data_IF_058433086633
#
_entry.id   IF_058433086633
#
_cell.length_a   1.000
_cell.length_b   1.000
_cell.length_c   1.000
_cell.angle_alpha   90.00
_cell.angle_beta   90.00
_cell.angle_gamma   90.00
#
_symmetry.space_group_name_H-M   'P 1'
#
loop_
_entity.id
_entity.type
_entity.pdbx_description
1 polymer ?
#
# COMPACT_ATOMS: atom_id res chain seq x y z
N UNK A 1 -30.27 31.22 16.78
CA UNK A 1 -29.62 29.92 16.25
C UNK A 1 -28.61 30.15 14.98
N UNK A 2 -27.36 30.15 15.40
CA UNK A 2 -26.61 29.71 14.64
C UNK A 2 -26.82 28.93 12.81
N UNK A 3 -27.05 29.46 12.02
CA UNK A 3 -27.14 29.21 10.42
C UNK A 3 -26.75 28.05 10.67
N UNK A 4 -27.67 26.48 10.40
CA UNK A 4 -26.81 25.03 10.05
C UNK A 4 -26.19 25.36 9.16
N UNK A 5 -24.79 24.82 8.53
CA UNK A 5 -23.82 24.93 7.30
C UNK A 5 -24.65 23.97 6.44
N UNK A 6 -24.72 23.84 5.07
CA UNK A 6 -25.28 23.21 4.24
C UNK A 6 -23.96 23.02 3.63
N UNK A 7 -23.86 21.91 2.75
CA UNK A 7 -23.24 20.97 2.05
C UNK A 7 -24.08 20.29 0.74
N UNK A 8 -23.10 19.93 -0.03
CA UNK A 8 -24.06 19.72 -1.68
C UNK A 8 -23.26 17.67 -0.82
N UNK A 9 -22.16 17.99 -0.40
CA UNK A 9 -21.24 16.91 -0.06
C UNK A 9 -20.14 17.28 0.83
N UNK A 10 -20.40 16.20 2.15
CA UNK A 10 -19.62 16.25 3.08
C UNK A 10 -18.63 14.69 3.29
N UNK A 11 -17.30 14.76 3.20
CA UNK A 11 -16.59 13.59 3.48
C UNK A 11 -15.71 13.45 4.39
N UNK A 12 -15.97 11.99 4.91
CA UNK A 12 -15.69 11.98 6.51
C UNK A 12 -13.97 11.26 6.39
N UNK A 13 -13.07 11.82 6.83
CA UNK A 13 -11.66 11.07 6.41
C UNK A 13 -11.29 11.96 5.16
N UNK A 14 -9.62 12.91 5.57
CA UNK A 14 -9.23 13.27 4.29
C UNK A 14 -7.79 12.81 4.26
N UNK A 15 -7.66 11.00 4.20
CA UNK A 15 -6.95 10.37 3.32
C UNK A 15 -6.88 10.31 1.99
N UNK A 16 -6.63 9.38 0.64
CA UNK A 16 -6.39 9.67 -0.49
C UNK A 16 -7.66 9.36 -1.02
N UNK A 17 -8.67 8.80 -0.80
CA UNK A 17 -9.80 8.75 -1.28
C UNK A 17 -10.46 9.67 -0.96
N UNK A 18 -10.39 10.38 0.17
CA UNK A 18 -11.45 11.68 0.92
C UNK A 18 -10.89 12.80 0.23
N UNK A 19 -9.65 13.07 0.32
CA UNK A 19 -9.78 14.54 -0.61
C UNK A 19 -9.12 14.62 -1.87
N UNK A 20 -9.16 13.29 -2.37
CA UNK A 20 -9.11 13.24 -4.16
C UNK A 20 -10.53 13.61 -4.58
N UNK A 21 -11.75 12.57 -3.78
CA UNK A 21 -13.07 13.20 -3.17
C UNK A 21 -13.25 14.28 -3.39
N UNK A 22 -13.03 14.89 -2.28
CA UNK A 22 -13.18 16.22 -1.63
C UNK A 22 -12.87 17.50 -3.28
N UNK A 23 -11.79 17.24 -3.60
CA UNK A 23 -11.16 17.90 -4.79
C UNK A 23 -12.48 17.97 -6.00
N UNK A 24 -12.13 16.73 -6.73
CA UNK A 24 -13.42 15.93 -8.04
C UNK A 24 -14.85 16.72 -7.20
N UNK A 25 -15.06 16.62 -6.40
CA UNK A 25 -16.54 17.45 -6.01
C UNK A 25 -16.69 19.04 -5.88
N UNK A 26 -15.33 19.47 -5.68
CA UNK A 26 -15.60 20.90 -5.63
C UNK A 26 -15.20 21.57 -7.16
N UNK A 27 -14.70 20.41 -8.31
CA UNK A 27 -14.22 20.66 -9.48
C UNK A 27 -15.88 20.49 -9.96
N UNK A 28 -16.36 19.22 -9.78
CA UNK A 28 -18.16 19.38 -10.36
C UNK A 28 -18.88 20.60 -9.79
N UNK A 29 -18.13 21.65 -9.22
CA UNK A 29 -19.36 22.61 -8.70
C UNK A 29 -19.95 22.35 -7.42
N UNK A 30 -20.54 21.06 -6.56
CA UNK A 30 -20.70 20.71 -5.65
C UNK A 30 -19.98 21.67 -4.48
N UNK A 31 -20.85 22.51 -3.33
CA UNK A 31 -19.97 22.83 -2.14
C UNK A 31 -19.70 22.07 -1.16
N UNK A 32 -18.71 21.60 -0.80
CA UNK A 32 -17.95 20.78 -0.25
C UNK A 32 -17.35 20.92 0.96
N UNK A 33 -17.13 19.76 1.89
CA UNK A 33 -16.59 20.28 3.13
C UNK A 33 -16.02 18.59 3.23
N UNK A 34 -14.59 18.62 4.04
CA UNK A 34 -13.90 17.27 4.19
C UNK A 34 -13.38 17.49 5.91
N UNK A 35 -13.91 16.32 6.57
CA UNK A 35 -13.77 16.63 7.98
C UNK A 35 -12.63 15.69 8.42
N UNK A 36 -11.40 15.79 9.35
CA UNK A 36 -10.16 15.10 9.08
C UNK A 36 -9.50 15.48 10.84
N UNK A 37 -10.04 14.11 11.12
CA UNK A 37 -9.28 14.38 12.57
C UNK A 37 -8.21 14.28 13.52
N UNK A 38 -6.98 13.89 12.41
CA UNK A 38 -5.96 13.93 12.71
C UNK A 38 -4.86 15.06 12.58
N UNK A 39 -5.34 16.13 12.06
CA UNK A 39 -5.74 17.60 12.19
C UNK A 39 -4.71 18.10 10.89
N UNK A 40 -4.07 16.57 10.17
CA UNK A 40 -3.30 17.11 8.67
C UNK A 40 -4.10 16.03 7.23
N UNK A 41 -3.72 16.67 6.58
CA UNK A 41 -4.32 16.07 5.39
C UNK A 41 -3.85 14.82 4.88
N UNK A 42 -4.23 14.18 3.71
CA UNK A 42 -3.39 13.01 3.30
C UNK A 42 -3.45 11.20 4.30
N UNK A 43 -4.16 12.03 5.28
CA UNK A 43 -4.57 10.00 6.14
C UNK A 43 -3.28 9.80 6.34
N UNK A 44 -3.18 8.40 6.64
CA UNK A 44 -2.81 7.15 6.99
C UNK A 44 -1.52 7.09 5.97
N UNK A 45 -1.69 7.36 4.62
CA UNK A 45 -0.90 6.86 3.44
C UNK A 45 0.31 8.44 3.40
N UNK A 46 -0.19 9.55 3.38
CA UNK A 46 0.86 10.82 3.74
C UNK A 46 1.75 10.72 5.18
N UNK A 47 0.97 10.63 6.13
CA UNK A 47 1.80 10.80 7.46
C UNK A 47 2.35 9.69 8.09
N UNK A 48 1.99 8.65 8.28
CA UNK A 48 2.26 7.33 8.69
C UNK A 48 2.63 5.51 8.01
N UNK A 49 2.49 6.25 6.45
CA UNK A 49 2.61 4.89 5.68
C UNK A 49 3.29 5.30 4.29
N UNK A 50 2.94 5.40 3.06
CA UNK A 50 3.37 5.32 1.85
C UNK A 50 4.51 6.09 1.75
N UNK A 51 4.19 7.56 2.09
CA UNK A 51 5.46 8.56 1.95
C UNK A 51 6.56 8.24 2.82
N UNK A 52 6.17 8.39 3.81
CA UNK A 52 7.55 8.09 5.07
C UNK A 52 7.98 6.93 4.89
N UNK A 53 7.58 5.77 4.56
CA UNK A 53 7.88 4.44 3.93
C UNK A 53 8.89 4.71 2.90
N UNK A 54 8.59 4.97 1.88
CA UNK A 54 9.61 5.48 0.27
C UNK A 54 10.35 6.63 0.76
N UNK A 55 10.26 7.50 1.53
CA UNK A 55 11.25 8.29 2.12
C UNK A 55 12.37 7.69 2.89
N UNK A 56 12.32 6.65 3.69
CA UNK A 56 13.05 5.68 4.53
C UNK A 56 13.82 4.86 3.27
N UNK A 57 12.82 4.14 2.23
CA UNK A 57 13.43 3.18 1.49
C UNK A 57 14.00 3.59 0.77
N UNK A 58 14.13 5.10 0.18
CA UNK A 58 15.23 5.89 -0.74
C UNK A 58 16.31 5.84 -0.23
N UNK A 59 16.25 6.58 1.43
CA UNK A 59 17.49 7.20 1.66
C UNK A 59 18.36 6.12 2.05
N UNK A 60 17.71 4.64 3.35
CA UNK A 60 18.34 3.70 3.17
C UNK A 60 19.04 2.71 2.09
N UNK A 61 18.40 3.09 0.53
CA UNK A 61 18.79 2.51 -0.59
C UNK A 61 19.89 3.30 -0.92
N UNK A 62 19.93 4.47 -0.86
CA UNK A 62 21.19 5.31 -1.86
C UNK A 62 22.29 4.91 -0.42
N UNK A 63 21.92 4.69 1.02
CA UNK A 63 23.24 3.97 1.51
C UNK A 63 24.13 3.13 1.35
N UNK A 64 22.92 2.14 1.28
CA UNK A 64 23.46 0.36 1.00
C UNK A 64 24.12 0.64 -0.42
N UNK A 65 23.50 1.34 -1.71
CA UNK A 65 23.94 1.51 -2.81
C UNK A 65 25.83 1.65 -2.81
N UNK A 66 25.86 3.10 -2.19
CA UNK A 66 27.52 3.11 -1.97
C UNK A 66 28.10 2.95 -0.99
N UNK A 67 27.53 2.21 -0.53
CA UNK A 67 28.49 0.85 0.92
C UNK A 67 28.91 0.16 0.41
N UNK A 68 27.95 -0.74 -0.39
CA UNK A 68 28.28 -2.15 -0.92
C UNK A 68 28.50 -2.05 -1.94
N UNK A 69 28.53 -1.04 -3.27
CA UNK A 69 28.44 -0.86 -4.29
C UNK A 69 29.32 -0.27 -4.84
N UNK A 70 29.54 1.03 -4.12
CA UNK A 70 29.95 2.34 -4.50
C UNK A 70 31.42 1.62 -5.34
N UNK A 71 32.60 1.09 -4.77
CA UNK A 71 33.54 0.40 -5.09
C UNK A 71 33.44 -0.06 -6.61
N UNK A 72 32.53 -0.55 -7.23
CA UNK A 72 32.79 -1.04 -8.46
C UNK A 72 32.76 0.09 -9.63
N UNK A 73 31.95 1.23 -8.89
CA UNK A 73 31.83 2.41 -9.82
C UNK A 73 32.68 3.77 -9.43
N UNK A 74 33.99 3.00 -8.62
CA UNK A 74 34.93 4.32 -8.58
C UNK A 74 35.14 5.09 -7.29
N UNK A 75 33.75 5.41 -6.74
CA UNK A 75 33.52 5.72 -5.19
C UNK A 75 34.07 5.05 -4.24
N UNK A 76 34.97 5.96 -3.76
CA UNK A 76 35.70 5.28 -2.57
C UNK A 76 35.54 6.55 -1.04
N UNK A 77 35.54 6.26 -0.20
CA UNK A 77 35.57 6.61 1.29
C UNK A 77 34.84 6.01 2.12
N UNK A 78 34.69 6.27 3.67
CA UNK A 78 34.41 5.95 4.55
C UNK A 78 32.55 6.74 4.34
N UNK A 79 31.45 6.42 4.44
CA UNK A 79 30.39 6.46 4.31
C UNK A 79 29.62 6.58 5.73
N UNK A 80 28.65 6.76 6.36
CA UNK A 80 28.01 6.95 7.73
C UNK A 80 26.70 7.56 7.40
N UNK A 81 25.82 6.68 8.01
CA UNK A 81 24.10 7.57 8.07
C UNK A 81 23.62 8.13 9.31
N UNK A 82 23.42 9.24 9.20
CA UNK A 82 22.66 10.22 10.43
C UNK A 82 21.44 9.28 10.51
N UNK A 83 20.80 8.99 10.90
CA UNK A 83 19.60 8.59 11.60
C UNK A 83 18.89 9.81 11.87
N UNK A 84 18.91 10.82 12.66
CA UNK A 84 18.20 12.23 12.81
C UNK A 84 18.04 12.98 11.71
N UNK A 85 18.78 13.06 10.69
CA UNK A 85 18.82 13.54 9.08
C UNK A 85 18.04 12.95 8.12
N UNK A 86 18.31 11.81 8.82
CA UNK A 86 17.36 10.63 7.96
C UNK A 86 15.74 11.25 8.24
N UNK A 87 15.01 10.80 8.77
CA UNK A 87 14.03 11.35 9.66
C UNK A 87 13.77 12.69 9.40
N UNK A 88 14.68 13.30 9.34
CA UNK A 88 13.93 15.10 9.49
C UNK A 88 13.84 14.84 7.50
N UNK A 89 14.66 14.74 6.89
CA UNK A 89 14.15 14.43 5.42
C UNK A 89 12.67 13.87 4.96
N UNK A 90 12.73 12.41 6.13
CA UNK A 90 10.97 11.73 5.69
C UNK A 90 10.22 12.75 6.43
N UNK A 91 10.30 13.66 7.47
CA UNK A 91 9.56 14.53 7.95
C UNK A 91 9.40 16.09 7.02
N UNK A 92 10.04 16.42 6.31
CA UNK A 92 9.96 17.31 5.82
C UNK A 92 9.24 16.97 4.52
N UNK A 93 9.82 15.82 3.94
CA UNK A 93 8.68 15.29 3.01
C UNK A 93 7.32 15.45 3.27
N UNK A 94 7.12 15.09 3.92
CA UNK A 94 5.34 14.71 4.60
C UNK A 94 5.02 16.01 4.06
N UNK A 95 5.50 16.87 5.33
CA UNK A 95 5.05 18.50 5.91
C UNK A 95 4.97 19.18 4.48
N UNK A 96 5.71 18.74 3.41
CA UNK A 96 5.07 19.91 2.01
C UNK A 96 4.50 19.34 1.33
N UNK A 97 4.17 17.67 1.24
CA UNK A 97 2.90 17.02 0.73
C UNK A 97 1.48 17.22 1.75
N UNK A 98 1.59 17.52 2.64
CA UNK A 98 0.58 17.57 3.37
C UNK A 98 0.04 19.13 3.57
N UNK A 99 0.65 19.99 2.86
CA UNK A 99 0.63 21.47 2.86
C UNK A 99 0.56 21.27 1.40
N UNK A 100 0.64 20.83 1.05
CA UNK A 100 0.18 20.98 -0.74
C UNK A 100 -1.33 20.90 -0.90
N UNK A 101 -1.83 19.36 0.04
CA UNK A 101 -3.09 19.11 -0.11
C UNK A 101 -3.63 20.76 0.46
N UNK A 102 -3.50 21.14 1.28
CA UNK A 102 -4.26 22.83 2.27
C UNK A 102 -4.30 23.53 1.12
N UNK A 103 -2.94 24.01 0.19
CA UNK A 103 -3.27 24.59 -0.75
C UNK A 103 -4.06 24.04 -2.08
N UNK A 104 -4.46 22.87 -2.61
CA UNK A 104 -5.13 22.45 -3.03
C UNK A 104 -6.66 22.86 -2.51
N UNK A 105 -6.85 22.05 -1.32
CA UNK A 105 -8.28 22.46 -0.57
C UNK A 105 -8.72 24.04 -0.74
N UNK A 106 -7.78 25.04 -0.24
CA UNK A 106 -7.77 26.28 -0.40
C UNK A 106 -8.17 27.07 -1.97
N UNK A 107 -7.63 26.42 -3.00
CA UNK A 107 -8.11 26.78 -4.58
C UNK A 107 -9.18 26.22 -4.73
N UNK A 108 -9.60 25.17 -4.39
CA UNK A 108 -11.12 24.68 -4.47
C UNK A 108 -11.60 25.02 -3.82
N UNK A 109 -11.81 25.63 -2.55
CA UNK A 109 -12.72 26.48 -2.00
C UNK A 109 -13.34 25.19 -1.29
N UNK A 110 -13.05 24.53 -0.54
CA UNK A 110 -13.25 23.38 0.05
C UNK A 110 -13.07 23.42 1.69
N UNK A 111 -13.83 23.68 2.26
CA UNK A 111 -13.67 23.48 3.79
C UNK A 111 -13.33 22.48 4.36
N UNK A 112 -12.45 22.41 5.13
CA UNK A 112 -11.49 22.10 6.13
C UNK A 112 -11.78 21.85 7.39
N UNK A 113 -12.82 21.04 8.09
CA UNK A 113 -12.98 20.92 8.80
C UNK A 113 -12.33 19.80 10.28
N UNK A 114 -11.07 20.70 10.81
CA UNK A 114 -10.43 19.40 11.67
C UNK A 114 -11.28 18.97 13.00
N UNK A 115 -11.61 17.91 12.92
CA UNK A 115 -12.61 17.13 13.96
C UNK A 115 -12.67 15.90 13.54
N UNK A 116 -13.57 15.05 14.16
CA UNK A 116 -14.35 13.72 14.06
C UNK A 116 -15.81 14.16 13.68
N UNK A 117 -16.12 13.31 12.39
CA UNK A 117 -16.93 13.27 12.02
C UNK A 117 -18.05 12.46 12.45
N UNK A 118 -19.05 11.94 12.81
CA UNK A 118 -19.86 11.17 13.13
C UNK A 118 -21.17 11.29 12.43
N UNK A 119 -21.56 10.05 11.59
CA UNK A 119 -23.06 10.14 10.58
C UNK A 119 -24.53 10.41 11.69
N UNK A 120 -25.36 11.04 11.86
CA UNK A 120 -26.52 11.12 12.91
C UNK A 120 -27.77 10.68 11.98
N UNK A 121 -27.33 10.21 10.92
CA UNK A 121 -28.67 10.00 10.10
C UNK A 121 -28.62 10.69 8.61
N UNK A 122 -29.79 10.20 7.57
CA UNK A 122 -29.47 11.10 5.75
C UNK A 122 -29.25 12.03 6.44
N UNK A 123 -28.65 12.92 5.78
CA UNK A 123 -27.88 13.86 5.62
C UNK A 123 -27.61 14.83 6.50
N UNK A 124 -27.45 14.68 7.66
CA UNK A 124 -26.98 14.80 8.97
C UNK A 124 -25.53 14.64 9.52
N UNK A 125 -24.73 15.11 9.46
CA UNK A 125 -23.21 14.72 10.38
C UNK A 125 -22.81 15.77 11.61
N UNK A 126 -22.68 14.96 12.43
CA UNK A 126 -22.14 15.41 14.07
C UNK A 126 -20.18 16.17 13.57
N UNK A 127 -19.96 16.71 14.20
CA UNK A 127 -18.06 17.11 14.28
C UNK A 127 -17.74 17.49 15.56
N UNK A 128 -16.85 17.09 15.80
CA UNK A 128 -16.42 17.17 16.96
C UNK A 128 -15.34 17.18 16.88
N UNK A 129 -14.73 19.07 16.81
CA UNK A 129 -13.85 19.47 16.93
C UNK A 129 -12.30 19.50 17.59
N UNK A 130 -11.44 19.18 17.17
CA UNK A 130 -9.73 18.82 17.55
C UNK A 130 -9.66 19.88 18.99
N UNK A 131 -9.68 21.15 18.29
CA UNK A 131 -9.25 22.51 19.17
C UNK A 131 -10.04 22.57 20.34
N UNK A 132 -11.14 21.54 20.97
CA UNK A 132 -11.88 22.26 21.91
C UNK A 132 -13.35 22.68 21.40
N UNK A 133 -13.35 23.36 19.85
CA UNK A 133 -14.50 24.19 19.62
C UNK A 133 -15.73 23.17 20.21
N UNK A 134 -16.73 23.61 20.50
CA UNK A 134 -18.03 22.85 20.60
C UNK A 134 -18.44 22.39 19.17
N UNK A 135 -19.12 21.04 19.92
CA UNK A 135 -19.55 20.19 18.70
C UNK A 135 -20.94 20.27 17.84
N UNK A 136 -20.89 20.76 16.33
CA UNK A 136 -21.40 21.19 15.28
C UNK A 136 -21.99 20.16 14.99
N UNK A 137 -23.55 20.48 14.60
CA UNK A 137 -24.02 19.58 13.52
C UNK A 137 -24.54 20.72 11.63
N UNK A 138 -23.76 19.51 10.80
CA UNK A 138 -24.00 20.03 9.68
C UNK A 138 -24.93 19.25 8.55
N UNK A 139 -25.09 20.03 7.56
CA UNK A 139 -26.01 19.10 6.81
C UNK A 139 -25.36 19.16 5.55
N UNK A 140 -25.64 17.66 5.02
CA UNK A 140 -25.20 17.48 3.38
C UNK A 140 -26.17 16.46 2.51
N UNK A 141 -26.55 17.36 1.45
CA UNK A 141 -27.12 15.98 0.46
C UNK A 141 -26.79 14.93 0.45
N UNK A 142 -25.10 14.81 0.18
CA UNK A 142 -24.98 13.41 0.52
C UNK A 142 -23.54 13.36 1.43
N UNK A 143 -22.82 12.42 1.98
CA UNK A 143 -22.04 11.88 3.28
C UNK A 143 -21.34 10.84 2.14
N UNK A 144 -19.96 11.07 2.37
CA UNK A 144 -19.25 9.91 1.89
C UNK A 144 -17.70 9.60 3.21
N UNK A 145 -18.12 8.33 3.16
CA UNK A 145 -17.53 7.99 4.73
C UNK A 145 -16.06 7.35 4.06
N UNK A 146 -14.96 8.04 4.22
CA UNK A 146 -13.73 7.57 3.62
C UNK A 146 -12.36 7.65 4.82
N UNK A 147 -12.71 7.07 5.56
CA UNK A 147 -12.15 6.95 7.56
C UNK A 147 -11.03 5.61 7.24
N UNK A 148 -10.65 5.03 6.22
CA UNK A 148 -9.36 4.51 5.56
C UNK A 148 -9.70 3.39 6.44
N UNK A 149 -8.23 2.89 6.97
CA UNK A 149 -7.90 1.70 7.36
C UNK A 149 -6.97 2.14 8.54
N UNK A 150 -7.19 0.98 9.73
CA UNK A 150 -5.88 1.05 10.54
C UNK A 150 -5.11 -0.43 10.93
N UNK A 151 -4.26 0.02 11.83
CA UNK A 151 -3.14 -1.31 12.05
C UNK A 151 -4.16 -2.49 12.74
N UNK A 152 -4.11 -3.62 12.06
CA UNK A 152 -4.86 -5.02 12.95
C UNK A 152 -3.77 -5.35 13.91
N UNK A 153 -4.62 -5.22 15.11
CA UNK A 153 -4.43 -5.63 16.39
C UNK A 153 -3.80 -7.12 16.83
N UNK A 154 -2.82 -7.52 17.11
CA UNK A 154 -2.03 -8.56 17.21
C UNK A 154 -3.09 -9.63 19.05
N UNK A 155 -3.85 -10.17 18.92
CA UNK A 155 -4.74 -10.59 20.48
C UNK A 155 -3.05 -10.89 21.36
N UNK A 156 -3.54 -10.14 22.62
CA UNK A 156 -3.06 -10.41 23.42
C UNK A 156 -1.37 -9.71 23.55
N UNK A 157 -1.06 -8.83 22.88
CA UNK A 157 0.40 -8.32 22.26
C UNK A 157 -0.52 -6.42 22.31
N UNK A 158 0.41 -5.95 23.35
CA UNK A 158 -0.31 -4.39 22.90
C UNK A 158 1.16 -3.62 22.73
N UNK A 159 0.81 -2.64 21.49
CA UNK A 159 1.31 -2.11 20.75
C UNK A 159 1.99 -0.90 21.89
N UNK A 160 3.14 -0.35 22.04
CA UNK A 160 3.23 0.69 23.23
C UNK A 160 3.77 1.61 22.52
N UNK A 161 4.71 1.53 20.78
CA UNK A 161 4.93 2.98 19.72
C UNK A 161 6.72 3.18 20.42
N UNK A 162 7.06 1.84 21.46
CA UNK A 162 8.50 2.24 21.72
C UNK A 162 9.21 1.00 21.57
N UNK A 163 9.15 -0.23 21.71
CA UNK A 163 9.95 -1.42 21.84
C UNK A 163 9.12 -2.27 20.70
N UNK A 164 7.36 -2.13 20.76
CA UNK A 164 6.42 -3.21 20.14
C UNK A 164 5.92 -2.08 19.46
N UNK A 165 5.90 -2.03 18.69
CA UNK A 165 6.07 -0.67 17.36
C UNK A 165 4.86 -1.50 16.04
N UNK A 166 3.84 -0.96 15.78
CA UNK A 166 3.45 -0.58 14.70
C UNK A 166 4.01 -0.49 13.37
N UNK A 167 3.72 -0.25 12.18
CA UNK A 167 4.29 0.89 10.93
C UNK A 167 4.92 2.18 11.35
N UNK A 168 3.53 2.66 12.71
CA UNK A 168 4.20 4.01 12.75
C UNK A 168 4.99 4.18 13.76
N UNK A 169 5.28 3.71 14.38
CA UNK A 169 6.52 3.64 15.07
C UNK A 169 7.81 2.89 14.42
N UNK A 170 7.81 2.37 13.76
CA UNK A 170 8.92 1.54 12.66
C UNK A 170 9.51 2.82 11.87
N UNK A 171 8.72 3.75 11.89
CA UNK A 171 9.19 4.85 10.92
C UNK A 171 9.71 6.34 11.27
N UNK A 172 10.07 6.02 12.82
CA UNK A 172 10.07 7.20 14.28
C UNK A 172 11.15 6.47 14.77
N UNK A 173 12.04 5.21 14.56
CA UNK A 173 12.79 5.07 15.03
C UNK A 173 14.19 5.40 15.13
N UNK A 174 14.31 5.90 16.57
CA UNK A 174 15.72 7.00 16.27
C UNK A 174 17.03 6.69 16.26
N UNK A 175 17.16 5.37 16.37
CA UNK A 175 18.39 4.81 16.37
C UNK A 175 18.04 3.32 15.90
N UNK A 176 19.30 2.53 14.96
CA UNK A 176 19.22 1.44 14.48
C UNK A 176 19.47 0.22 15.45
N UNK A 177 18.29 -0.56 15.40
CA UNK A 177 17.85 -1.47 16.45
C UNK A 177 18.79 -2.41 16.10
N UNK A 178 19.55 -3.14 17.28
CA UNK A 178 20.67 -4.41 16.71
C UNK A 178 20.15 -5.58 16.11
N UNK A 179 18.81 -5.89 16.69
CA UNK A 179 17.55 -7.02 16.20
C UNK A 179 16.11 -6.39 16.09
N UNK A 180 16.08 -6.52 14.89
CA UNK A 180 14.33 -6.30 14.40
C UNK A 180 13.99 -7.74 14.60
N UNK A 181 12.75 -8.05 15.21
CA UNK A 181 11.95 -8.89 14.85
C UNK A 181 10.18 -7.95 14.35
N UNK A 182 10.02 -8.76 12.87
CA UNK A 182 8.93 -8.18 12.48
C UNK A 182 8.00 -9.60 12.32
N UNK A 183 6.86 -8.67 12.66
CA UNK A 183 5.91 -10.27 13.09
C UNK A 183 4.84 -9.76 11.65
N UNK A 184 4.41 -10.62 10.56
CA UNK A 184 4.13 -10.66 9.62
C UNK A 184 4.64 -10.46 8.07
N UNK A 185 4.91 -11.14 7.33
CA UNK A 185 5.58 -11.66 6.27
C UNK A 185 4.82 -10.65 4.85
N UNK A 186 4.02 -9.88 5.56
CA UNK A 186 3.25 -9.29 4.39
C UNK A 186 4.58 -7.71 3.81
N UNK A 187 3.46 -6.82 3.05
CA UNK A 187 4.54 -5.47 2.44
C UNK A 187 4.90 -4.50 3.36
N UNK A 188 3.90 -4.35 3.92
CA UNK A 188 4.70 -2.97 5.09
C UNK A 188 5.92 -4.30 6.20
N UNK A 189 5.81 -5.22 6.35
CA UNK A 189 6.77 -5.71 7.67
C UNK A 189 7.99 -5.62 6.20
N UNK A 190 8.12 -6.15 5.05
CA UNK A 190 9.31 -6.55 4.05
C UNK A 190 9.61 -5.03 3.83
N UNK A 191 9.08 -4.13 3.64
CA UNK A 191 9.53 -2.79 3.46
C UNK A 191 10.46 -2.14 4.63
N UNK A 192 9.47 -1.89 5.69
CA UNK A 192 10.10 -1.50 7.03
C UNK A 192 11.05 -2.52 7.61
N UNK A 193 11.37 -3.91 7.07
CA UNK A 193 12.37 -4.67 7.81
C UNK A 193 13.52 -4.27 6.72
N UNK A 194 13.43 -4.24 5.36
CA UNK A 194 14.62 -3.70 4.54
C UNK A 194 15.28 -2.29 4.63
N UNK A 195 14.48 -1.58 5.16
CA UNK A 195 14.57 -0.25 5.79
C UNK A 195 15.96 -0.55 6.46
N UNK A 196 15.62 -1.08 8.07
CA UNK A 196 16.25 -1.15 8.75
C UNK A 196 17.45 -2.47 8.99
N UNK A 197 17.74 -3.03 7.62
CA UNK A 197 18.21 -4.09 7.50
C UNK A 197 19.41 -3.19 7.05
N UNK A 198 19.38 -2.74 5.80
CA UNK A 198 20.21 -1.99 5.03
C UNK A 198 20.86 -1.09 6.02
N UNK A 199 20.37 -0.35 7.10
CA UNK A 199 21.11 -0.22 8.31
C UNK A 199 21.96 -0.45 8.79
N UNK A 200 22.03 -2.03 9.05
CA UNK A 200 22.52 -2.74 9.68
C UNK A 200 22.39 -3.85 11.03
N UNK A 201 20.54 -3.60 10.63
CA UNK A 201 19.73 -4.50 11.96
C UNK A 201 20.28 -5.74 11.08
N UNK A 202 19.69 -6.86 12.70
CA UNK A 202 19.79 -8.26 11.86
C UNK A 202 18.09 -8.13 12.31
N UNK A 203 17.42 -8.71 10.79
CA UNK A 203 15.74 -8.45 10.41
C UNK A 203 15.57 -9.96 11.09
N UNK A 204 14.77 -10.50 11.72
CA UNK A 204 13.94 -11.58 11.60
C UNK A 204 12.53 -11.53 11.23
N UNK A 205 11.71 -11.91 9.99
CA UNK A 205 10.22 -12.00 9.99
C UNK A 205 10.06 -13.59 10.75
N UNK A 206 8.39 -13.49 11.53
CA UNK A 206 7.97 -14.55 11.71
C UNK A 206 6.51 -14.19 10.73
N UNK A 207 6.61 -15.45 10.08
CA UNK A 207 4.50 -15.55 9.23
C UNK A 207 4.59 -16.85 9.63
N UNK A 208 2.94 -16.69 9.72
CA UNK A 208 2.25 -18.09 10.29
C UNK A 208 1.93 -18.62 8.76
N UNK A 209 2.02 -17.57 8.00
CA UNK A 209 2.22 -18.59 6.47
C UNK A 209 3.13 -19.12 6.54
N UNK A 210 3.00 -20.42 5.47
CA UNK A 210 4.42 -20.90 5.12
C UNK A 210 4.97 -20.31 3.96
N UNK A 211 4.75 -18.98 3.18
CA UNK A 211 5.30 -18.04 2.66
C UNK A 211 5.05 -16.48 2.97
N UNK A 212 5.84 -15.90 2.33
CA UNK A 212 5.97 -14.28 2.34
C UNK A 212 4.63 -13.89 0.71
N UNK A 213 4.19 -12.39 1.70
CA UNK A 213 3.34 -11.63 0.24
C UNK A 213 1.88 -12.88 -0.06
N UNK A 214 1.13 -13.51 0.68
CA UNK A 214 0.43 -14.74 -0.26
C UNK A 214 -0.43 -14.00 -1.60
N UNK A 215 -0.53 -13.02 -1.34
CA UNK A 215 -1.54 -12.39 -2.83
C UNK A 215 -0.44 -12.27 -3.82
N UNK A 216 0.68 -12.31 -4.12
CA UNK A 216 1.66 -12.21 -4.87
C UNK A 216 1.41 -13.64 -5.65
N UNK A 217 2.21 -13.55 -7.34
CA UNK A 217 1.87 -15.17 -7.96
C UNK A 217 2.84 -15.81 -7.26
N UNK A 218 3.01 -17.08 -7.29
CA UNK A 218 3.71 -18.01 -6.33
C UNK A 218 5.19 -17.81 -6.66
N UNK A 219 5.46 -17.71 -8.14
CA UNK A 219 6.95 -17.65 -8.50
C UNK A 219 7.65 -17.07 -8.56
N UNK A 220 7.23 -15.47 -8.36
CA UNK A 220 7.16 -14.23 -7.61
C UNK A 220 7.57 -14.37 -6.68
N UNK A 221 6.72 -14.93 -5.70
CA UNK A 221 7.55 -15.19 -3.80
C UNK A 221 8.55 -15.83 -3.75
N UNK A 222 8.19 -17.24 -4.44
CA UNK A 222 9.52 -18.01 -4.12
C UNK A 222 10.93 -17.23 -4.49
N UNK A 223 10.70 -15.98 -5.76
CA UNK A 223 12.05 -15.36 -6.12
C UNK A 223 12.19 -14.27 -5.13
N UNK A 224 11.60 -13.54 -4.85
CA UNK A 224 11.68 -12.80 -3.51
C UNK A 224 12.08 -13.03 -2.12
N UNK A 225 11.39 -14.31 -1.93
CA UNK A 225 11.87 -14.76 -0.82
C UNK A 225 13.40 -14.94 -0.92
N UNK A 226 13.91 -15.95 -1.61
CA UNK A 226 15.48 -16.02 -1.93
C UNK A 226 16.28 -14.55 -2.10
N UNK A 227 15.53 -13.58 -2.86
CA UNK A 227 16.45 -12.77 -2.57
C UNK A 227 16.79 -11.65 -1.76
N UNK A 228 15.64 -11.64 -0.80
CA UNK A 228 15.45 -11.19 0.98
C UNK A 228 16.58 -12.20 1.93
N UNK A 229 16.56 -13.77 0.94
CA UNK A 229 17.25 -14.38 1.95
C UNK A 229 18.82 -14.05 1.82
N UNK A 230 19.31 -13.58 0.36
CA UNK A 230 20.70 -13.37 0.13
C UNK A 230 21.15 -11.82 0.79
N UNK A 231 20.03 -10.93 1.04
CA UNK A 231 20.10 -9.94 1.82
C UNK A 231 20.54 -10.30 2.97
N UNK A 232 20.18 -11.21 3.65
CA UNK A 232 20.54 -11.56 4.65
C UNK A 232 19.35 -11.18 5.74
N UNK A 233 17.88 -11.50 5.55
CA UNK A 233 17.08 -11.72 5.99
C UNK A 233 17.13 -12.93 6.57
N UNK A 234 16.69 -13.03 7.70
CA UNK A 234 16.04 -14.53 8.32
C UNK A 234 14.15 -14.53 8.67
N UNK A 235 14.48 -15.80 8.17
CA UNK A 235 12.47 -16.12 8.40
C UNK A 235 12.21 -17.17 8.78
N UNK A 236 11.27 -16.96 10.09
CA UNK A 236 10.35 -18.45 10.16
C UNK A 236 9.30 -18.14 10.01
N UNK A 237 8.98 -19.11 8.74
CA UNK A 237 7.24 -19.09 8.11
C UNK A 237 6.65 -20.66 9.17
N UNK A 238 5.74 -20.43 8.40
CA UNK A 238 4.39 -21.45 9.35
C UNK A 238 4.59 -21.19 11.11
N UNK A 239 5.30 -19.93 11.47
CA UNK A 239 5.28 -19.62 13.05
C UNK A 239 4.43 -18.98 13.45
N UNK A 240 3.33 -19.41 14.39
CA UNK A 240 2.27 -18.23 15.53
C UNK A 240 3.40 -17.65 16.75
N UNK A 241 2.91 -16.41 16.74
CA UNK A 241 3.33 -16.17 18.02
C UNK A 241 2.18 -15.97 18.82
N UNK A 242 2.80 -16.42 20.10
CA UNK A 242 1.67 -16.55 21.05
C UNK A 242 1.63 -15.66 22.16
N UNK A 243 3.13 -14.62 22.44
CA UNK A 243 2.99 -13.62 23.53
C UNK A 243 4.50 -12.50 23.00
N UNK A 244 4.41 -11.65 23.01
CA UNK A 244 5.61 -10.91 23.34
C UNK A 244 5.70 -10.27 24.29
N UNK A 245 6.58 -10.01 24.91
CA UNK A 245 6.61 -9.17 26.75
C UNK A 245 7.52 -8.50 26.16
N UNK A 246 7.23 -7.44 26.47
CA UNK A 246 8.87 -5.83 26.73
C UNK A 246 9.96 -5.81 27.78
N UNK A 247 10.37 -5.55 27.84
CA UNK A 247 11.33 -5.40 29.22
C UNK A 247 12.96 -4.09 28.74
N UNK A 248 13.28 -3.48 30.00
CA UNK A 248 14.68 -2.81 29.71
C UNK A 248 15.30 -3.27 28.77
N UNK A 249 15.40 -4.76 29.18
CA UNK A 249 16.56 -5.75 28.12
C UNK A 249 16.47 -5.31 26.94
N UNK A 250 15.26 -5.57 26.60
CA UNK A 250 14.41 -5.78 24.92
C UNK A 250 13.43 -6.98 25.13
N UNK A 251 13.18 -7.32 23.94
CA UNK A 251 11.79 -7.84 23.50
C UNK A 251 11.79 -9.38 23.64
N UNK A 252 11.01 -9.82 24.48
CA UNK A 252 10.64 -11.36 24.09
C UNK A 252 9.68 -12.30 23.46
N UNK A 253 9.83 -12.87 22.82
CA UNK A 253 8.79 -13.23 21.99
C UNK A 253 8.89 -14.78 22.03
N UNK A 254 7.59 -15.11 22.18
CA UNK A 254 7.07 -16.77 22.27
C UNK A 254 6.62 -17.31 20.82
N UNK A 255 7.24 -18.21 20.48
CA UNK A 255 6.55 -18.62 18.72
C UNK A 255 6.30 -20.47 19.11
N UNK A 256 5.40 -20.78 18.46
CA UNK A 256 5.24 -22.04 18.47
C UNK A 256 4.80 -22.38 16.53
N UNK A 257 5.37 -23.54 16.30
CA UNK A 257 5.05 -23.99 14.87
C UNK A 257 3.53 -23.74 14.77
N UNK A 258 3.34 -23.01 13.47
CA UNK A 258 1.58 -22.73 12.84
C UNK A 258 0.97 -23.91 13.27
N UNK A 259 1.77 -25.29 13.24
CA UNK A 259 0.49 -26.52 12.92
C UNK A 259 1.22 -27.23 14.49
N UNK A 260 1.39 -26.84 15.56
CA UNK A 260 1.01 -27.40 16.68
C UNK A 260 3.33 -27.71 16.71
N UNK A 261 3.18 -27.80 17.93
CA UNK A 261 5.01 -28.56 18.43
C UNK A 261 5.24 -27.24 19.79
N UNK A 262 6.31 -27.64 19.85
CA UNK A 262 7.12 -26.94 21.12
C UNK A 262 7.48 -25.46 20.72
N UNK A 263 7.32 -24.69 21.89
CA UNK A 263 7.15 -23.16 21.67
C UNK A 263 8.79 -23.12 21.67
N UNK A 264 9.56 -21.91 20.81
CA UNK A 264 10.89 -21.40 21.16
C UNK A 264 10.53 -19.99 21.22
N UNK A 265 11.74 -19.41 21.94
CA UNK A 265 11.81 -17.62 22.29
C UNK A 265 12.71 -17.16 20.97
N UNK A 266 12.44 -15.85 21.09
CA UNK A 266 13.15 -15.03 20.13
C UNK A 266 13.21 -13.52 20.87
N UNK A 267 14.61 -13.25 20.83
CA UNK A 267 14.77 -11.77 21.61
C UNK A 267 15.23 -10.89 20.63
N UNK A 268 14.44 -9.91 20.49
CA UNK A 268 14.75 -8.47 19.65
C UNK A 268 14.69 -7.33 20.66
N UNK A 269 15.63 -6.56 20.08
CA UNK A 269 15.47 -4.78 20.61
C UNK A 269 14.39 -4.29 20.32
N UNK A 270 13.42 -4.42 19.30
CA UNK A 270 12.14 -3.58 18.66
C UNK A 270 11.44 -4.80 18.02
N UNK A 271 10.49 -4.85 18.01
CA UNK A 271 9.36 -5.55 17.91
C UNK A 271 8.26 -5.01 16.51
N UNK A 272 8.42 -4.88 15.36
CA UNK A 272 7.58 -4.52 14.33
C UNK A 272 6.31 -5.69 13.98
N UNK A 273 5.11 -5.33 14.72
CA UNK A 273 3.97 -5.63 14.64
C UNK A 273 3.26 -5.11 13.05
N UNK A 274 3.00 -5.79 11.64
CA UNK A 274 2.72 -5.64 10.33
C UNK A 274 1.62 -6.59 9.93
N UNK A 275 1.10 -7.37 10.76
CA UNK A 275 -0.28 -8.44 10.12
C UNK A 275 -0.77 -8.19 9.82
N UNK A 276 -1.49 -7.66 9.37
CA UNK A 276 -2.36 -6.36 8.27
C UNK A 276 -2.85 -5.24 8.62
N UNK A 277 -3.90 -5.22 8.19
CA UNK A 277 -5.31 -3.69 8.53
C UNK A 277 -6.64 -4.06 8.59
N UNK A 278 -7.03 -3.57 9.56
CA UNK A 278 -8.19 -3.44 9.50
C UNK A 278 -9.00 -1.89 8.80
N UNK A 279 -10.43 -2.28 8.14
CA UNK A 279 -11.34 -0.81 8.14
C UNK A 279 -11.35 -0.19 9.27
N UNK A 280 -11.41 1.02 9.48
CA UNK A 280 -11.62 2.11 10.66
C UNK A 280 -13.66 2.64 10.10
N UNK A 281 -14.34 1.49 11.12
CA UNK A 281 -15.69 2.21 10.95
C UNK A 281 -16.08 2.40 12.46
N UNK A 282 -15.25 2.46 13.60
CA UNK A 282 -15.53 2.55 14.85
C UNK A 282 -16.13 3.95 15.03
N UNK A 283 -16.89 4.55 16.00
CA UNK A 283 -17.11 6.00 16.78
C UNK A 283 -17.82 6.57 15.28
N UNK A 284 -18.78 6.35 14.24
CA UNK A 284 -18.74 6.81 13.17
C UNK A 284 -20.47 7.36 13.24
N UNK A 285 -21.09 5.75 14.34
CA UNK A 285 -22.72 6.16 14.32
C UNK A 285 -23.20 5.63 13.38
N UNK A 286 -22.22 4.46 12.48
CA UNK A 286 -22.94 3.60 11.50
C UNK A 286 -24.26 2.53 12.42
N UNK A 287 -23.96 1.89 13.19
CA UNK A 287 -24.62 0.89 13.92
C UNK A 287 -25.81 1.66 14.14
N UNK A 288 -25.91 3.40 14.96
CA UNK A 288 -27.33 3.54 15.14
C UNK A 288 -28.06 4.13 14.13
N UNK A 289 -27.65 4.22 12.93
CA UNK A 289 -28.19 4.71 12.03
C UNK A 289 -28.71 3.47 11.08
N UNK A 290 -28.22 1.94 10.86
CA UNK A 290 -28.27 0.83 10.53
C UNK A 290 -27.49 0.51 9.20
N UNK A 291 -26.29 1.14 9.30
CA UNK A 291 -25.38 0.94 7.71
C UNK A 291 -24.79 -0.51 7.67
N UNK A 292 -24.81 -1.17 6.79
CA UNK A 292 -24.44 -2.79 6.95
C UNK A 292 -23.18 -2.46 6.87
N UNK A 293 -22.92 -3.23 7.81
CA UNK A 293 -21.27 -4.09 7.41
C UNK A 293 -20.77 -5.60 7.79
N UNK A 294 -19.82 -6.15 6.66
CA UNK A 294 -19.56 -7.24 6.52
C UNK A 294 -18.76 -8.19 7.85
N UNK A 295 -19.00 -9.45 7.32
CA UNK A 295 -18.12 -9.91 8.91
C UNK A 295 -16.36 -9.38 9.02
N UNK A 296 -16.20 -8.95 8.02
CA UNK A 296 -14.50 -8.09 8.30
C UNK A 296 -15.35 -7.11 8.85
N UNK A 297 -15.96 -5.98 8.82
CA UNK A 297 -16.48 -4.75 9.44
C UNK A 297 -16.52 -4.20 8.34
N UNK A 298 -16.35 -4.28 7.42
CA UNK A 298 -16.42 -3.48 6.24
C UNK A 298 -17.42 -2.93 5.91
N UNK A 299 -17.77 -1.72 5.13
CA UNK A 299 -18.95 -0.73 4.77
C UNK A 299 -19.02 -2.03 3.74
N UNK A 300 -21.11 -2.44 3.30
CA UNK A 300 -21.36 -2.94 2.38
C UNK A 300 -21.77 -1.88 1.26
N UNK A 301 -21.11 -1.69 0.46
CA UNK A 301 -21.81 -0.91 -0.64
C UNK A 301 -22.39 -1.66 -2.28
N UNK A 302 -22.97 -0.90 -3.15
CA UNK A 302 -22.77 -1.08 -4.46
C UNK A 302 -22.04 -1.32 -4.80
N UNK A 303 -21.95 -1.75 -6.80
CA UNK A 303 -21.13 -1.26 -7.48
C UNK A 303 -21.18 0.51 -7.72
N UNK A 304 -22.05 1.12 -7.68
CA UNK A 304 -22.08 2.61 -7.01
C UNK A 304 -21.79 3.22 -6.11
N UNK A 305 -20.65 2.62 -5.21
CA UNK A 305 -20.42 2.87 -3.60
C UNK A 305 -21.41 3.30 -2.65
N UNK A 306 -22.78 3.33 -3.08
CA UNK A 306 -24.00 3.20 -2.11
C UNK A 306 -24.01 2.41 -0.98
N UNK A 307 -23.91 3.00 0.11
CA UNK A 307 -24.66 1.80 1.23
C UNK A 307 -26.11 1.60 1.04
N UNK A 308 -26.73 0.65 1.85
CA UNK A 308 -28.07 0.65 2.12
C UNK A 308 -29.14 1.87 2.49
N UNK A 309 -28.50 2.98 3.04
CA UNK A 309 -28.88 4.42 3.48
C UNK A 309 -28.83 5.23 2.15
N UNK A 310 -29.90 5.90 1.47
CA UNK A 310 -29.76 6.67 0.90
C UNK A 310 -28.87 7.82 0.38
N UNK A 311 -28.17 8.80 -0.12
CA UNK A 311 -27.25 9.69 0.22
C UNK A 311 -25.97 9.42 1.30
N UNK A 312 -25.87 8.31 1.46
CA UNK A 312 -24.61 7.97 2.06
C UNK A 312 -23.78 6.72 1.43
N UNK A 313 -22.41 7.35 1.29
CA UNK A 313 -21.57 6.32 0.38
C UNK A 313 -20.54 5.87 1.09
N UNK A 314 -19.77 4.65 0.66
CA UNK A 314 -18.18 4.94 1.49
C UNK A 314 -17.11 4.55 0.42
N UNK A 315 -16.16 4.33 0.53
CA UNK A 315 -14.72 4.32 -0.57
C UNK A 315 -13.68 3.84 0.18
N UNK A 316 -12.68 3.73 -0.31
CA UNK A 316 -10.98 3.11 -0.17
C UNK A 316 -11.11 1.94 0.94
N UNK A 317 -10.43 1.94 1.78
CA UNK A 317 -9.95 1.01 2.63
C UNK A 317 -11.67 0.57 3.72
N UNK A 318 -11.98 1.24 4.14
CA UNK A 318 -13.56 0.80 4.66
C UNK A 318 -14.13 0.21 3.86
N UNK A 319 -14.02 -0.32 2.43
CA UNK A 319 -15.20 -1.42 1.97
C UNK A 319 -14.36 -2.44 1.03
N UNK A 320 -15.12 -2.95 0.41
CA UNK A 320 -14.55 -4.11 0.10
C UNK A 320 -13.27 -3.37 -1.08
N UNK A 321 -12.51 -4.70 -1.06
CA UNK A 321 -10.91 -4.34 -2.12
C UNK A 321 -9.75 -4.63 -1.83
N UNK A 322 -8.73 -4.05 -2.34
CA UNK A 322 -7.56 -3.84 -1.79
C UNK A 322 -7.12 -2.55 -1.11
N UNK A 323 -6.54 -2.30 -0.22
CA UNK A 323 -6.06 -1.42 0.76
C UNK A 323 -4.86 -0.99 0.60
N UNK A 324 -5.36 -0.18 -0.58
CA UNK A 324 -4.03 0.91 -1.63
C UNK A 324 -4.98 1.91 -1.74
N UNK A 325 -3.57 3.72 -1.74
CA UNK A 325 -3.87 4.82 -2.06
C UNK A 325 -4.60 5.12 -3.21
N UNK A 326 -3.85 4.48 -4.35
CA UNK A 326 -4.72 4.81 -5.56
C UNK A 326 -5.58 4.08 -5.91
N UNK A 327 -5.99 2.91 -5.37
CA UNK A 327 -7.24 2.36 -5.44
C UNK A 327 -8.42 3.02 -4.75
N UNK A 328 -8.15 3.59 -3.57
CA UNK A 328 -8.95 4.71 -3.13
C UNK A 328 -9.26 6.39 -3.60
N UNK A 329 -7.93 6.38 -4.28
CA UNK A 329 -8.31 7.48 -4.69
C UNK A 329 -9.26 7.61 -6.13
N UNK A 330 -9.18 6.00 -6.87
CA UNK A 330 -9.78 6.28 -8.18
C UNK A 330 -11.46 6.06 -7.46
N UNK A 331 -11.74 5.09 -6.67
CA UNK A 331 -13.16 5.22 -6.15
C UNK A 331 -13.34 6.29 -5.64
N UNK A 332 -12.76 7.31 -4.72
CA UNK A 332 -13.21 8.73 -4.65
C UNK A 332 -14.08 9.64 -5.93
N UNK A 333 -12.93 9.40 -6.83
CA UNK A 333 -13.50 9.86 -8.22
C UNK A 333 -14.58 9.79 -8.79
N UNK A 334 -14.52 8.05 -9.20
CA UNK A 334 -15.78 7.51 -9.70
C UNK A 334 -17.16 7.75 -8.51
N UNK A 335 -16.76 7.69 -6.98
CA UNK A 335 -18.36 7.96 -6.62
C UNK A 335 -18.73 9.73 -6.98
N UNK A 336 -17.86 10.55 -6.39
CA UNK A 336 -18.35 11.83 -7.14
C UNK A 336 -18.90 11.98 -7.98
N UNK A 337 -18.38 11.37 -9.39
CA UNK A 337 -18.91 11.23 -10.68
C UNK A 337 -20.08 10.66 -10.51
N UNK A 338 -19.94 9.42 -10.38
CA UNK A 338 -21.64 9.18 -9.89
C UNK A 338 -22.51 9.71 -9.67
N UNK A 339 -22.42 10.50 -8.20
CA UNK A 339 -23.10 11.72 -7.37
C UNK A 339 -23.48 12.75 -8.51
N UNK A 340 -22.77 13.11 -9.52
CA UNK A 340 -22.76 14.23 -10.37
C UNK A 340 -23.85 13.72 -11.32
N UNK A 341 -23.76 12.24 -11.94
CA UNK A 341 -24.59 11.55 -12.74
C UNK A 341 -24.02 11.32 -14.10
N UNK A 342 -22.93 11.25 -13.73
CA UNK A 342 -21.89 10.98 -14.71
C UNK A 342 -21.47 8.95 -14.58
N UNK A 343 -21.10 8.64 -16.11
CA UNK A 343 -20.92 7.12 -16.00
C UNK A 343 -19.31 6.73 -15.06
N UNK A 344 -18.91 6.83 -14.27
CA UNK A 344 -17.76 6.05 -13.62
C UNK A 344 -17.99 4.45 -13.04
N UNK A 345 -16.76 4.04 -13.67
CA UNK A 345 -16.74 2.59 -13.17
C UNK A 345 -14.47 2.48 -12.60
N UNK A 346 -14.67 1.36 -11.72
CA UNK A 346 -13.47 1.12 -11.10
C UNK A 346 -13.06 -0.33 -11.31
N UNK A 347 -12.16 -0.79 -12.06
CA UNK A 347 -11.96 -2.25 -12.22
C UNK A 347 -10.74 -3.11 -11.31
N UNK A 348 -11.28 -3.31 -10.35
CA UNK A 348 -10.17 -4.22 -9.18
C UNK A 348 -9.21 -5.00 -9.42
N UNK A 349 -9.14 -5.75 -11.06
CA UNK A 349 -8.96 -6.34 -11.07
C UNK A 349 -7.57 -5.60 -12.42
N UNK A 350 -7.47 -4.46 -12.19
CA UNK A 350 -6.70 -3.23 -12.52
C UNK A 350 -6.04 -2.54 -12.07
N UNK A 351 -6.06 -2.77 -10.46
CA UNK A 351 -5.32 -1.89 -9.63
C UNK A 351 -4.00 -2.69 -9.55
N UNK A 352 -2.91 -1.75 -9.79
CA UNK A 352 -1.68 -2.76 -9.74
C UNK A 352 -0.93 -2.61 -7.78
N UNK A 353 -0.46 -4.14 -7.68
CA UNK A 353 0.16 -3.90 -6.33
C UNK A 353 1.44 -3.44 -6.43
N UNK A 354 2.55 -3.03 -5.49
CA UNK A 354 3.63 -2.82 -5.74
C UNK A 354 4.44 -2.75 -4.44
N UNK A 355 5.64 -3.47 -4.47
CA UNK A 355 6.45 -3.92 -3.14
C UNK A 355 7.52 -2.97 -3.55
N UNK A 356 7.86 -1.97 -2.54
CA UNK A 356 9.46 -0.77 -2.96
C UNK A 356 10.66 -1.47 -2.22
N UNK A 357 10.69 -2.64 -2.08
CA UNK A 357 12.00 -3.20 -1.86
C UNK A 357 13.07 -3.46 -3.16
N UNK A 358 14.16 -3.82 -2.97
CA UNK A 358 15.37 -3.77 -3.96
C UNK A 358 15.88 -4.98 -4.25
N UNK A 359 15.37 -5.90 -4.75
CA UNK A 359 14.45 -5.17 -6.41
C UNK A 359 12.86 -5.07 -5.89
N UNK A 360 12.12 -3.94 -6.64
CA UNK A 360 11.21 -3.80 -6.32
C UNK A 360 10.09 -5.49 -6.70
N UNK A 361 8.69 -5.27 -6.26
CA UNK A 361 7.84 -6.05 -6.82
C UNK A 361 6.78 -5.72 -7.25
N UNK A 362 6.38 -5.81 -8.40
CA UNK A 362 5.13 -5.36 -8.63
C UNK A 362 3.79 -6.07 -9.60
N UNK A 363 2.57 -5.81 -9.30
CA UNK A 363 1.73 -7.18 -10.35
C UNK A 363 0.18 -6.15 -10.49
N UNK A 364 -0.40 -6.77 -11.73
CA UNK A 364 -1.64 -6.51 -12.05
C UNK A 364 -1.88 -7.65 -12.79
N UNK A 365 -3.80 -7.87 -12.32
CA UNK A 365 -4.56 -8.39 -12.84
C UNK A 365 -3.77 -10.38 -12.24
N UNK A 366 -4.59 -11.14 -12.75
CA UNK A 366 -4.49 -12.54 -12.14
C UNK A 366 -3.16 -13.41 -12.23
N UNK A 367 -3.14 -14.20 -11.24
CA UNK A 367 -1.95 -14.86 -10.72
C UNK A 367 -1.77 -16.26 -11.19
N UNK A 368 -0.71 -16.82 -11.72
CA UNK A 368 -0.96 -18.61 -12.24
C UNK A 368 -2.08 -19.42 -11.12
N UNK A 369 -2.10 -18.73 -10.13
CA UNK A 369 -3.04 -19.84 -9.01
C UNK A 369 -4.49 -19.12 -9.10
N UNK A 370 -4.73 -18.16 -9.27
CA UNK A 370 -6.07 -17.53 -9.47
C UNK A 370 -6.83 -18.46 -10.99
N UNK A 371 -5.69 -18.30 -11.97
CA UNK A 371 -6.57 -18.75 -13.44
C UNK A 371 -6.51 -20.45 -13.14
N UNK A 372 -5.56 -21.00 -12.44
CA UNK A 372 -5.71 -22.48 -12.54
C UNK A 372 -6.98 -22.47 -11.42
N UNK A 373 -7.42 -22.15 -10.47
CA UNK A 373 -8.63 -22.29 -9.62
C UNK A 373 -9.51 -22.01 -10.66
N UNK A 374 -9.34 -21.16 -11.35
CA UNK A 374 -10.84 -20.65 -12.01
C UNK A 374 -10.48 -21.16 -13.68
N UNK A 375 -9.76 -22.27 -13.95
CA UNK A 375 -9.50 -23.46 -14.90
C UNK A 375 -9.57 -22.36 -16.27
N UNK A 376 -9.04 -21.45 -16.11
CA UNK A 376 -8.70 -20.66 -17.45
C UNK A 376 -7.40 -21.00 -17.94
N UNK A 377 -7.37 -21.21 -19.02
CA UNK A 377 -6.26 -21.61 -20.21
C UNK A 377 -5.21 -21.02 -20.53
N UNK A 378 -4.55 -20.53 -20.16
CA UNK A 378 -3.16 -19.66 -20.49
C UNK A 378 -2.22 -20.14 -20.95
N UNK A 379 -1.47 -19.12 -21.40
CA UNK A 379 0.01 -19.40 -21.88
C UNK A 379 0.65 -18.21 -20.95
N UNK A 380 2.32 -18.69 -21.18
CA UNK A 380 3.13 -17.63 -20.06
C UNK A 380 4.29 -17.41 -20.80
N UNK A 381 4.42 -16.29 -20.79
CA UNK A 381 5.55 -15.37 -21.23
C UNK A 381 6.40 -15.21 -20.18
N UNK A 382 8.05 -15.46 -20.17
CA UNK A 382 8.98 -14.97 -18.99
C UNK A 382 10.07 -14.82 -19.53
N UNK A 383 10.60 -13.48 -18.96
CA UNK A 383 12.17 -12.53 -19.58
C UNK A 383 12.90 -12.20 -18.15
N UNK A 384 14.11 -12.93 -18.18
CA UNK A 384 14.87 -12.78 -16.94
C UNK A 384 15.51 -10.99 -17.34
N UNK A 385 15.61 -10.22 -16.35
CA UNK A 385 16.86 -8.82 -16.09
C UNK A 385 18.23 -8.99 -16.44
N UNK A 386 18.76 -11.23 -15.99
CA UNK A 386 19.72 -10.81 -15.98
C UNK A 386 20.08 -10.69 -17.80
N UNK A 387 19.27 -11.31 -18.83
CA UNK A 387 18.95 -10.92 -20.18
C UNK A 387 19.19 -9.29 -20.67
N UNK A 388 18.24 -8.66 -20.11
CA UNK A 388 18.01 -7.06 -20.13
C UNK A 388 19.46 -5.88 -20.17
N UNK A 389 20.07 -5.41 -21.17
CA UNK A 389 21.21 -5.07 -21.46
C UNK A 389 21.14 -3.44 -20.77
N UNK A 390 19.93 -3.04 -19.96
CA UNK A 390 19.90 -1.52 -18.93
C UNK A 390 20.38 -2.70 -17.69
N UNK A 391 19.50 -3.71 -17.43
CA UNK A 391 20.36 -4.13 -16.00
C UNK A 391 21.28 -4.57 -15.91
N UNK A 392 22.19 -5.16 -17.01
CA UNK A 392 23.32 -5.26 -17.23
C UNK A 392 24.18 -3.94 -16.75
N UNK A 393 23.78 -2.96 -17.23
CA UNK A 393 24.28 -1.66 -17.59
C UNK A 393 24.85 -1.37 -15.96
N UNK A 394 23.50 -1.23 -15.76
CA UNK A 394 23.35 -0.56 -14.34
C UNK A 394 23.51 -1.58 -13.04
N UNK A 395 24.23 -2.77 -13.10
CA UNK A 395 24.34 -4.36 -12.10
C UNK A 395 23.23 -4.51 -11.56
N UNK A 396 21.67 -4.63 -11.99
CA UNK A 396 20.25 -4.39 -11.06
C UNK A 396 19.69 -5.87 -11.83
N UNK A 397 20.27 -6.99 -12.10
CA UNK A 397 19.81 -8.13 -12.93
C UNK A 397 19.07 -9.39 -12.01
N UNK A 398 19.09 -8.89 -10.71
CA UNK A 398 17.95 -10.31 -10.37
C UNK A 398 16.35 -9.63 -10.88
N UNK A 399 15.83 -11.10 -10.61
CA UNK A 399 14.54 -10.95 -11.21
C UNK A 399 13.90 -10.87 -12.60
N UNK A 400 12.91 -10.97 -12.92
CA UNK A 400 12.26 -11.24 -14.40
C UNK A 400 10.70 -10.62 -14.08
N UNK A 401 10.12 -10.37 -15.92
CA UNK A 401 8.80 -9.80 -15.96
C UNK A 401 8.47 -11.40 -16.43
N UNK A 402 7.04 -11.47 -16.07
CA UNK A 402 6.11 -12.63 -16.29
C UNK A 402 4.86 -12.47 -17.18
N UNK A 403 4.18 -12.69 -17.84
CA UNK A 403 3.02 -12.18 -18.58
C UNK A 403 2.63 -13.15 -18.96
N UNK A 404 1.06 -13.51 -18.27
CA UNK A 404 -0.14 -14.65 -18.37
C UNK A 404 -0.98 -14.26 -19.18
N UNK A 405 -1.25 -14.91 -20.43
CA UNK A 405 -2.41 -14.56 -21.63
C UNK A 405 -3.06 -15.50 -22.05
N UNK A 406 -4.22 -14.85 -22.29
CA UNK A 406 -5.20 -16.18 -22.36
C UNK A 406 -4.90 -17.17 -23.72
N UNK A 407 -5.18 -18.40 -23.92
CA UNK A 407 -4.86 -18.83 -24.70
C UNK A 407 -5.34 -19.04 -25.89
N UNK A 408 -6.41 -18.28 -26.09
CA UNK A 408 -7.48 -18.56 -27.49
C UNK A 408 -7.06 -17.12 -27.93
N UNK A 409 -7.39 -16.09 -26.88
CA UNK A 409 -7.58 -14.57 -27.63
C UNK A 409 -6.31 -14.12 -27.38
N UNK A 410 -5.24 -14.10 -27.11
CA UNK A 410 -4.09 -13.52 -26.54
C UNK A 410 -3.84 -12.73 -25.73
N UNK A 411 -5.41 -12.19 -24.96
CA UNK A 411 -5.45 -11.06 -24.29
C UNK A 411 -4.99 -11.09 -22.77
N UNK A 412 -4.36 -9.94 -22.39
CA UNK A 412 -3.52 -10.44 -21.25
C UNK A 412 -4.39 -10.16 -20.14
N UNK A 413 -4.35 -11.69 -18.93
CA UNK A 413 -4.59 -11.56 -18.00
C UNK A 413 -4.02 -11.58 -16.69
N UNK A 414 -2.70 -10.86 -16.64
CA UNK A 414 -1.83 -11.01 -15.49
C UNK A 414 -0.41 -10.42 -15.96
N UNK A 415 0.02 -9.59 -15.05
CA UNK A 415 1.68 -9.13 -15.53
C UNK A 415 2.04 -9.25 -13.79
N UNK A 416 2.87 -9.96 -13.52
CA UNK A 416 3.69 -10.29 -12.60
C UNK A 416 5.47 -9.77 -12.88
N UNK A 417 6.36 -9.01 -11.79
CA UNK A 417 7.54 -8.76 -12.50
C UNK A 417 8.01 -8.22 -10.72
N UNK A 418 9.03 -8.79 -11.05
CA UNK A 418 10.24 -8.96 -9.70
C UNK A 418 11.79 -8.39 -10.30
N UNK A 419 11.96 -7.07 -9.66
CA UNK A 419 13.02 -6.38 -10.84
C UNK A 419 13.27 -4.79 -10.60
N UNK A 420 14.13 -4.21 -10.91
CA UNK A 420 14.27 -2.70 -10.83
C UNK A 420 13.20 -2.30 -11.77
N UNK A 421 12.89 -0.97 -10.62
CA UNK A 421 12.09 -0.13 -11.30
C UNK A 421 10.69 -0.72 -11.51
N UNK A 422 10.30 -1.69 -10.75
CA UNK A 422 9.17 -2.76 -11.09
C UNK A 422 7.90 -1.90 -10.61
N UNK A 423 7.64 -0.91 -10.08
CA UNK A 423 6.76 -0.01 -9.63
C UNK A 423 6.51 1.20 -10.57
N UNK A 424 7.39 1.20 -11.49
CA UNK A 424 7.09 2.43 -12.57
C UNK A 424 6.83 1.57 -13.69
N UNK A 425 7.39 0.32 -14.52
CA UNK A 425 7.10 -0.47 -15.38
C UNK A 425 6.07 -1.09 -15.46
N UNK A 426 5.41 -1.65 -14.30
CA UNK A 426 3.87 -2.15 -14.53
C UNK A 426 2.78 -1.20 -14.43
N UNK A 427 3.19 0.02 -14.71
CA UNK A 427 1.95 0.84 -15.45
C UNK A 427 1.71 0.66 -16.53
N UNK A 428 3.22 0.55 -17.32
CA UNK A 428 2.67 0.47 -19.12
C UNK A 428 1.76 -1.03 -19.30
N UNK A 429 1.92 -2.08 -18.75
CA UNK A 429 0.75 -3.56 -18.43
C UNK A 429 -0.22 -3.06 -18.01
N UNK A 430 -0.40 -2.34 -16.56
CA UNK A 430 -2.33 -1.66 -16.52
C UNK A 430 -2.52 -1.49 -17.79
N UNK A 431 -1.51 0.16 -18.82
CA UNK A 431 -2.16 0.72 -19.61
C UNK A 431 -2.67 -0.26 -20.34
N UNK A 432 -1.57 -1.70 -20.65
CA UNK A 432 -1.97 -2.56 -22.02
C UNK A 432 -3.34 -3.17 -21.63
N UNK A 433 -3.82 -3.90 -20.17
CA UNK A 433 -4.83 -4.35 -20.07
C UNK A 433 -6.13 -4.12 -19.91
N UNK A 434 -5.94 -2.13 -19.81
CA UNK A 434 -7.08 -1.32 -19.85
C UNK A 434 -8.04 -1.51 -21.32
N UNK A 435 -6.84 -1.60 -22.24
CA UNK A 435 -7.40 -1.66 -23.44
C UNK A 435 -7.18 -2.73 -23.94
N UNK A 436 -7.36 -4.32 -23.27
CA UNK A 436 -7.73 -5.09 -23.33
C UNK A 436 -6.52 -5.68 -24.72
N UNK A 437 -5.52 -5.24 -24.56
CA UNK A 437 -4.47 -5.89 -25.29
C UNK A 437 -3.81 -6.89 -25.29
N UNK A 438 -3.34 -7.76 -26.55
CA UNK A 438 -3.03 -8.75 -26.53
C UNK A 438 -1.48 -9.09 -26.18
N UNK A 439 -0.47 -10.11 -25.84
CA UNK A 439 0.59 -10.19 -25.61
C UNK A 439 1.33 -9.70 -27.41
N UNK A 440 0.51 -10.29 -28.19
CA UNK A 440 1.34 -9.32 -29.36
C UNK A 440 1.31 -8.38 -29.47
N UNK A 441 0.64 -7.31 -28.75
CA UNK A 441 0.44 -5.82 -29.01
C UNK A 441 1.21 -5.40 -28.35
N UNK A 442 1.62 -5.72 -26.87
CA UNK A 442 2.83 -5.64 -26.37
C UNK A 442 4.25 -5.93 -27.14
N UNK A 443 4.70 -7.12 -27.51
CA UNK A 443 5.64 -7.47 -28.20
C UNK A 443 5.97 -6.91 -29.69
N UNK A 444 5.08 -6.53 -30.49
CA UNK A 444 4.88 -5.77 -31.31
C UNK A 444 5.40 -3.81 -31.32
N UNK A 445 4.97 -3.68 -30.10
CA UNK A 445 5.22 -2.04 -29.64
C UNK A 445 6.61 -1.91 -29.60
N UNK A 446 7.38 -0.88 -29.87
CA UNK A 446 8.59 -0.33 -29.57
C UNK A 446 8.75 0.45 -28.84
N UNK A 447 9.85 0.00 -28.32
CA UNK A 447 10.17 0.02 -27.03
C UNK A 447 12.06 1.00 -27.24
N UNK A 448 11.72 1.73 -26.01
CA UNK A 448 13.57 2.09 -26.17
C UNK A 448 14.76 1.04 -25.74
N UNK A 449 16.20 1.78 -26.43
CA UNK A 449 16.69 0.79 -26.07
C UNK A 449 17.97 2.07 -25.67
N UNK A 450 18.87 1.27 -24.35
CA UNK A 450 18.41 0.49 -23.80
C UNK A 450 17.78 1.08 -22.40
N UNK A 451 16.62 -0.08 -22.14
CA UNK A 451 15.66 0.02 -21.21
C UNK A 451 15.00 -1.21 -20.67
N UNK A 452 14.47 -1.10 -19.31
CA UNK A 452 14.13 -2.12 -18.14
C UNK A 452 12.91 -2.48 -19.05
N UNK A 453 11.99 -1.79 -19.97
CA UNK A 453 10.74 -1.98 -20.32
C UNK A 453 10.79 -2.91 -21.65
N UNK A 454 12.15 -3.13 -22.10
CA UNK A 454 12.43 -4.18 -23.62
C UNK A 454 11.99 -5.58 -22.60
N UNK A 455 12.09 -5.73 -21.05
CA UNK A 455 11.96 -6.76 -20.58
C UNK A 455 10.52 -7.35 -20.56
N UNK A 456 9.46 -6.37 -20.64
CA UNK A 456 8.18 -6.62 -20.62
C UNK A 456 7.88 -6.96 -22.33
N UNK A 457 8.48 -6.32 -23.47
CA UNK A 457 8.21 -6.53 -24.39
C UNK A 457 8.77 -8.17 -24.92
N UNK A 458 10.14 -8.69 -24.23
CA UNK A 458 10.53 -9.86 -24.33
C UNK A 458 9.65 -11.12 -23.82
N UNK A 459 9.30 -10.94 -22.54
CA UNK A 459 8.31 -11.52 -22.18
C UNK A 459 6.73 -11.47 -22.79
N UNK A 460 6.60 -10.32 -23.24
CA UNK A 460 5.20 -10.52 -24.38
C UNK A 460 5.51 -11.64 -25.71
N UNK A 461 6.71 -11.66 -26.18
CA UNK A 461 7.20 -12.45 -27.34
C UNK A 461 7.52 -14.02 -26.71
N UNK A 462 7.88 -14.28 -25.73
CA UNK A 462 7.89 -15.79 -25.20
C UNK A 462 7.06 -15.81 -24.61
N UNK A 463 5.41 -15.49 -24.70
CA UNK A 463 4.12 -15.80 -24.39
C UNK A 463 4.20 -17.12 -25.94
N UNK A 464 4.62 -16.40 -26.91
CA UNK A 464 4.42 -17.40 -28.25
C UNK A 464 5.99 -18.22 -28.25
N UNK A 465 6.54 -18.17 -27.68
CA UNK A 465 7.88 -18.96 -27.31
C UNK A 465 8.84 -17.94 -28.64
N UNK A 466 8.67 -16.89 -28.59
CA UNK A 466 9.64 -16.20 -29.72
C UNK A 466 10.18 -14.70 -29.04
N UNK A 467 10.44 -14.91 -27.71
CA UNK A 467 11.79 -14.36 -26.95
C UNK A 467 13.10 -13.69 -27.88
N UNK A 468 13.93 -13.26 -28.31
CA UNK A 468 15.18 -12.86 -29.04
C UNK A 468 16.30 -13.29 -28.03
N UNK A 469 16.23 -12.41 -27.06
CA UNK A 469 17.32 -12.37 -26.31
C UNK A 469 17.58 -13.23 -24.97
N UNK A 470 16.67 -14.41 -25.15
CA UNK A 470 16.92 -15.16 -23.65
C UNK A 470 17.44 -16.56 -23.99
#
# INVERSE_FOLDING_TARGET
MSDVQEYDIVIIGGGPGGYVAAIRAAQLGMKTACIEKRGALGGTCLNVGCIPSKALLNSSEIYESVKDHGAQHGIKGDIEINVADMLKNKDDVVDGLTKGIEGLFKKNKIDYLKGHGIVMGKGEVAVKYTDGTAPTSIKAKNIVIATGSEVMPLPGVVIDEDKIVSSTGALELKEVPKKLAVIGGGVIGLEMGTVWKRLGSEVTVIEFLDEIVPGADGEVRKQFRKILEKQGFNFKLGTKVTGVESSKKGVKITAEPSKGGDSETINADIVLVAIGRRPHTENLGLAEIGINLDERGRIAVDGHFKTNIDGIYAIGDVIEGPMLAHKAEEDGVACVEGIAGQAAHVDYNLVPGVIYTHPEVASVGKTEENLKDANVQYNVGKFPFMANSRARSTGETDGFVKILADKKTDEVLGVHIIGPTAGTIISEAVIAMEFKASSEDIARTCHPHPDFTEAVKEAGLDVAKRAIHK
#
